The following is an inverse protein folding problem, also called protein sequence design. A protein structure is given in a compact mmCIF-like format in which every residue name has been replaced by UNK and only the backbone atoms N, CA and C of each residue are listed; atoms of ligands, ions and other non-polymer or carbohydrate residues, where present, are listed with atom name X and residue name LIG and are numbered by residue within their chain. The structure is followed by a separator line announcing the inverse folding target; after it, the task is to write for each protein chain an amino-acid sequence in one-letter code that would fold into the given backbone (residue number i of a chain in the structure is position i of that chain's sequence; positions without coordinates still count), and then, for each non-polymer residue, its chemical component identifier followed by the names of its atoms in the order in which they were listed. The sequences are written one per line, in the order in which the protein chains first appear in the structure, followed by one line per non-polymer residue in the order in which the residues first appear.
data_IF_037310197905
#
_entry.id   IF_037310197905
#
_cell.length_a   1.000
_cell.length_b   1.000
_cell.length_c   1.000
_cell.angle_alpha   90.00
_cell.angle_beta   90.00
_cell.angle_gamma   90.00
#
_symmetry.space_group_name_H-M   'P 1'
#
loop_
_entity.id
_entity.type
_entity.pdbx_description
1 polymer ?
#
# COMPACT_ATOMS: atom_id res chain seq x y z
N UNK A 1 11.33 -5.33 23.42
CA UNK A 1 10.48 -4.23 22.85
C UNK A 1 10.11 -4.40 22.13
N UNK A 2 9.13 -4.66 21.09
CA UNK A 2 8.87 -3.97 19.57
C UNK A 2 8.06 -2.72 19.57
N UNK A 3 8.80 -1.81 18.50
CA UNK A 3 8.74 -0.78 18.76
C UNK A 3 8.19 -0.56 17.02
N UNK A 4 6.86 0.43 17.42
CA UNK A 4 5.55 0.47 16.08
C UNK A 4 6.13 2.00 15.39
N UNK A 5 6.50 1.93 14.24
CA UNK A 5 6.54 3.28 13.79
C UNK A 5 5.18 4.10 13.52
N UNK A 6 4.86 4.98 14.28
CA UNK A 6 3.62 5.75 13.93
C UNK A 6 4.20 7.36 13.40
N UNK A 7 3.96 6.95 11.96
CA UNK A 7 4.00 8.24 10.77
C UNK A 7 3.52 9.53 11.27
N UNK A 8 3.84 10.81 11.12
CA UNK A 8 3.15 12.11 11.13
C UNK A 8 3.01 12.57 10.25
N UNK A 9 1.77 13.32 9.97
CA UNK A 9 1.20 14.34 8.95
C UNK A 9 0.42 13.12 7.95
N UNK A 10 0.77 13.72 6.68
CA UNK A 10 0.38 12.82 5.46
C UNK A 10 1.59 11.97 4.81
N UNK A 11 2.06 11.10 6.01
CA UNK A 11 3.36 10.36 5.46
C UNK A 11 2.56 9.04 5.98
N UNK A 12 2.73 7.87 5.30
CA UNK A 12 2.63 6.17 5.51
C UNK A 12 3.79 5.78 5.38
N UNK A 13 3.32 4.47 6.05
CA UNK A 13 4.51 3.85 6.34
C UNK A 13 4.62 2.42 5.83
N UNK A 14 4.90 1.65 4.84
CA UNK A 14 5.06 0.80 3.91
C UNK A 14 6.25 -0.12 4.29
N UNK A 15 5.32 -1.84 4.08
CA UNK A 15 6.62 -2.83 4.56
C UNK A 15 6.16 -3.25 2.70
N UNK A 16 7.63 -3.46 2.62
CA UNK A 16 8.24 -4.09 1.30
C UNK A 16 7.67 -5.47 1.58
N UNK A 17 7.46 -6.04 -0.29
CA UNK A 17 6.71 -7.30 -0.16
C UNK A 17 8.13 -7.91 -0.67
N UNK A 18 8.26 -8.79 -0.57
CA UNK A 18 9.84 -9.76 -0.78
C UNK A 18 9.51 -9.55 -2.19
N UNK A 19 9.93 -9.64 -3.80
CA UNK A 19 9.63 -10.14 -4.91
C UNK A 19 9.17 -11.44 -4.95
N UNK A 20 7.82 -12.12 -5.11
CA UNK A 20 7.97 -13.77 -4.67
C UNK A 20 8.81 -14.02 -6.04
N UNK A 21 10.03 -14.65 -5.72
CA UNK A 21 10.83 -15.43 -6.47
C UNK A 21 10.12 -16.71 -7.20
N UNK A 22 8.82 -16.78 -7.43
CA UNK A 22 8.75 -17.20 -9.15
C UNK A 22 9.38 -17.43 -10.16
N UNK A 23 10.90 -18.30 -10.16
CA UNK A 23 11.41 -18.17 -11.37
C UNK A 23 10.40 -19.13 -12.08
N UNK A 24 10.09 -18.55 -13.05
CA UNK A 24 9.33 -19.80 -14.44
C UNK A 24 9.69 -21.01 -15.26
N UNK A 25 11.04 -20.67 -14.25
CA UNK A 25 12.10 -21.80 -14.66
C UNK A 25 12.89 -22.72 -13.85
N UNK A 26 12.19 -22.65 -12.71
CA UNK A 26 12.46 -23.55 -11.39
C UNK A 26 14.41 -23.65 -11.01
N UNK A 27 14.62 -22.27 -11.43
CA UNK A 27 15.74 -21.63 -10.75
C UNK A 27 16.02 -21.15 -9.35
N UNK A 28 16.46 -21.27 -8.66
CA UNK A 28 16.33 -19.89 -7.43
C UNK A 28 16.90 -18.77 -7.74
N UNK A 29 16.97 -17.52 -8.06
CA UNK A 29 18.10 -16.34 -8.39
C UNK A 29 18.77 -16.47 -6.58
N UNK A 30 19.92 -16.46 -6.73
CA UNK A 30 20.40 -15.60 -5.27
C UNK A 30 20.34 -14.16 -5.71
N UNK A 31 19.79 -13.11 -4.51
CA UNK A 31 19.70 -11.79 -5.05
C UNK A 31 21.05 -11.51 -5.37
N UNK A 32 21.07 -10.60 -6.76
CA UNK A 32 22.43 -9.73 -7.00
C UNK A 32 22.27 -8.80 -6.24
N UNK A 33 23.12 -7.86 -6.18
CA UNK A 33 23.70 -7.02 -4.83
C UNK A 33 22.95 -5.57 -5.88
N UNK A 34 22.16 -5.24 -6.76
CA UNK A 34 21.78 -4.59 -7.57
C UNK A 34 20.47 -4.60 -8.61
N UNK A 35 19.31 -5.67 -7.84
CA UNK A 35 17.92 -5.61 -7.77
C UNK A 35 17.64 -4.19 -7.16
N UNK A 36 16.52 -3.79 -8.01
CA UNK A 36 16.55 -2.11 -7.48
C UNK A 36 15.27 -2.66 -6.78
N UNK A 37 14.88 -2.27 -5.33
CA UNK A 37 13.86 -2.47 -4.31
C UNK A 37 12.45 -2.99 -5.19
N UNK A 38 11.03 -3.49 -4.80
CA UNK A 38 10.15 -3.50 -5.29
C UNK A 38 9.16 -2.48 -5.44
N UNK A 39 8.52 -2.07 -6.30
CA UNK A 39 7.98 -0.90 -6.63
C UNK A 39 6.39 -1.03 -5.61
N UNK A 40 5.88 -1.87 -4.77
CA UNK A 40 4.83 -2.00 -4.22
C UNK A 40 5.00 -2.86 -2.81
N UNK A 41 4.41 -2.77 -1.87
CA UNK A 41 4.40 -2.60 -0.59
C UNK A 41 3.02 -2.59 -0.36
N UNK A 42 2.76 -3.30 1.39
CA UNK A 42 1.45 -3.06 2.03
C UNK A 42 1.85 -2.26 3.22
N UNK A 43 0.52 -1.66 3.37
CA UNK A 43 0.54 0.22 4.07
C UNK A 43 0.72 -0.68 5.20
N UNK A 44 1.60 -0.28 6.29
CA UNK A 44 1.18 -0.68 7.99
C UNK A 44 0.62 0.67 8.91
N UNK A 45 1.02 1.51 8.73
CA UNK A 45 0.35 2.67 9.52
C UNK A 45 0.25 3.79 8.24
N UNK A 46 -0.82 4.81 8.75
CA UNK A 46 -1.23 5.98 8.37
C UNK A 46 -1.16 7.19 8.86
N UNK A 47 -0.78 8.63 8.82
CA UNK A 47 -0.48 9.12 9.28
C UNK A 47 -1.93 10.48 9.78
N UNK A 48 -2.16 11.05 10.38
CA UNK A 48 -3.69 11.84 10.73
C UNK A 48 -3.74 12.70 9.58
N UNK A 49 -3.12 12.95 8.63
CA UNK A 49 -3.10 14.03 7.73
C UNK A 49 -3.10 15.45 8.06
N UNK A 50 -3.00 16.21 7.63
CA UNK A 50 -2.25 17.63 7.98
C UNK A 50 -3.52 18.53 8.39
N UNK A 51 -3.32 19.22 9.25
CA UNK A 51 -4.52 19.93 9.45
C UNK A 51 -5.50 20.60 9.38
N UNK A 52 -5.53 20.99 8.01
CA UNK A 52 -6.59 21.64 7.31
C UNK A 52 -7.51 20.48 6.41
N UNK A 53 -6.61 19.40 6.26
CA UNK A 53 -7.40 18.48 5.82
C UNK A 53 -8.96 18.16 6.57
N UNK A 54 -8.72 17.73 8.10
CA UNK A 54 -10.07 17.87 8.55
C UNK A 54 -11.31 18.97 8.50
N UNK A 55 -10.69 19.90 8.56
CA UNK A 55 -11.84 21.21 7.92
C UNK A 55 -12.13 21.00 6.70
N UNK A 56 -11.47 20.68 5.74
CA UNK A 56 -12.01 19.86 4.79
C UNK A 56 -13.05 18.73 4.24
N UNK A 57 -13.03 17.92 5.46
CA UNK A 57 -13.54 16.80 5.41
C UNK A 57 -12.70 15.41 4.17
N UNK A 58 -11.57 15.85 4.51
CA UNK A 58 -10.35 15.02 3.66
C UNK A 58 -10.21 13.94 4.68
N UNK A 59 -9.88 12.85 3.95
CA UNK A 59 -9.24 11.92 4.89
C UNK A 59 -7.93 11.07 4.10
N UNK A 60 -7.14 10.00 5.13
CA UNK A 60 -6.32 9.47 4.05
C UNK A 60 -7.23 8.74 3.26
N UNK A 61 -6.19 8.34 1.90
CA UNK A 61 -7.21 7.64 0.54
C UNK A 61 -6.49 6.73 0.48
N UNK A 62 -5.85 5.74 1.71
CA UNK A 62 -5.36 4.90 2.06
C UNK A 62 -5.36 4.27 3.23
N UNK A 63 -5.53 2.90 3.82
CA UNK A 63 -5.43 2.58 4.77
C UNK A 63 -4.59 1.23 5.61
N UNK A 64 -4.24 1.00 6.62
CA UNK A 64 -3.49 -0.36 6.77
C UNK A 64 -3.97 -1.50 6.20
N UNK A 65 -3.14 -2.05 5.28
CA UNK A 65 -3.61 -3.39 4.73
C UNK A 65 -3.55 -3.04 3.49
N UNK A 66 -3.24 -1.89 2.71
CA UNK A 66 -3.60 -2.13 1.03
C UNK A 66 -2.76 -2.25 0.48
N UNK A 67 -2.63 -2.64 -0.46
CA UNK A 67 -1.46 -3.16 -1.30
C UNK A 67 -1.53 -1.57 -2.28
N UNK A 68 -0.32 -1.04 -2.41
CA UNK A 68 0.44 0.12 -2.93
C UNK A 68 1.17 -0.22 -3.63
N UNK A 69 1.45 0.43 -4.56
CA UNK A 69 2.36 0.81 -5.79
C UNK A 69 2.83 2.07 -6.03
N UNK A 70 4.14 2.89 -5.68
CA UNK A 70 4.95 3.77 -5.57
C UNK A 70 6.14 3.64 -6.50
N UNK A 71 6.67 5.19 -7.01
CA UNK A 71 7.77 5.07 -8.02
C UNK A 71 9.05 5.06 -6.56
N UNK A 72 10.04 4.60 -7.64
CA UNK A 72 11.74 4.11 -6.99
C UNK A 72 11.73 5.21 -6.10
N UNK A 73 11.55 6.19 -6.50
CA UNK A 73 11.82 8.03 -6.14
C UNK A 73 11.28 8.05 -4.72
N UNK A 74 10.33 7.56 -4.36
CA UNK A 74 9.22 7.77 -3.24
C UNK A 74 9.62 7.14 -2.00
N UNK A 75 9.69 8.78 -0.97
CA UNK A 75 10.37 8.58 0.14
C UNK A 75 11.46 8.39 0.76
N UNK A 76 11.71 8.00 1.96
CA UNK A 76 13.17 7.07 2.33
C UNK A 76 12.49 5.97 3.32
N UNK A 77 13.65 5.14 2.78
CA UNK A 77 13.76 3.40 3.68
C UNK A 77 14.65 3.77 4.92
N UNK A 78 13.92 3.35 5.86
CA UNK A 78 14.67 3.39 6.82
C UNK A 78 14.29 1.49 7.79
N UNK A 79 15.27 1.49 8.84
CA UNK A 79 14.67 -0.12 9.45
C UNK A 79 14.00 0.36 11.25
N UNK A 80 13.43 -0.54 11.68
CA UNK A 80 12.79 -0.43 12.87
C UNK A 80 12.83 -1.59 12.96
N UNK A 81 13.36 -2.22 14.22
CA UNK A 81 13.19 -3.62 14.93
C UNK A 81 13.84 -4.77 13.88
N UNK A 82 14.96 -4.66 12.83
CA UNK A 82 15.44 -5.10 11.84
C UNK A 82 14.13 -5.27 10.21
N UNK A 83 12.90 -4.93 10.91
CA UNK A 83 11.87 -4.25 9.72
C UNK A 83 12.62 -3.30 8.84
N UNK A 84 12.07 -3.49 7.22
CA UNK A 84 13.05 -2.60 6.28
C UNK A 84 11.63 -1.75 6.08
N UNK A 85 11.21 -0.39 5.98
CA UNK A 85 10.34 0.51 5.89
C UNK A 85 10.11 1.18 5.30
N UNK A 86 9.33 1.46 4.38
CA UNK A 86 9.26 3.08 3.36
C UNK A 86 8.72 3.93 4.42
N UNK A 87 8.95 5.02 4.10
CA UNK A 87 8.41 6.33 4.74
C UNK A 87 7.95 6.94 3.55
N UNK A 88 6.79 7.75 2.73
CA UNK A 88 6.67 8.51 2.12
C UNK A 88 5.58 9.59 2.81
N UNK A 89 5.08 10.29 1.27
CA UNK A 89 3.86 11.01 1.79
C UNK A 89 3.10 10.43 1.27
N UNK A 90 2.07 10.33 1.36
CA UNK A 90 0.64 9.72 0.46
C UNK A 90 0.34 10.89 -1.16
N UNK A 91 0.68 11.38 -1.33
CA UNK A 91 0.56 12.23 -2.57
C UNK A 91 1.74 11.33 -3.17
N UNK A 92 3.00 10.90 -2.76
CA UNK A 92 3.55 10.23 -3.63
C UNK A 92 3.22 8.49 -4.22
N UNK A 93 2.14 8.03 -3.88
CA UNK A 93 1.47 6.69 -3.55
C UNK A 93 0.88 7.00 -5.42
N UNK A 94 1.24 5.78 -6.37
CA UNK A 94 0.42 5.97 -7.76
C UNK A 94 -0.66 5.14 -7.58
N UNK A 95 -1.57 4.59 -6.42
CA UNK A 95 -2.55 3.38 -6.52
C UNK A 95 -2.56 2.54 -5.48
N UNK A 96 -3.70 2.10 -5.30
CA UNK A 96 -3.96 1.14 -4.74
C UNK A 96 -4.12 -0.09 -5.57
N UNK A 97 -3.45 -1.29 -5.34
CA UNK A 97 -3.37 -2.44 -6.22
C UNK A 97 -5.17 -3.11 -5.19
N UNK A 98 -6.13 -3.64 -6.30
CA UNK A 98 -7.15 -4.38 -6.25
C UNK A 98 -7.25 -5.24 -6.86
N UNK A 99 -7.48 -6.43 -6.60
CA UNK A 99 -8.33 -7.43 -7.22
C UNK A 99 -9.24 -7.48 -8.13
N UNK A 100 -9.46 -7.49 -9.35
CA UNK A 100 -10.36 -6.84 -10.35
C UNK A 100 -11.35 -8.75 -10.74
N UNK A 101 -11.69 -8.83 -9.45
CA UNK A 101 -12.97 -9.57 -9.96
C UNK A 101 -14.34 -9.03 -10.02
N UNK A 102 -14.29 -8.94 -11.74
CA UNK A 102 -15.39 -8.33 -12.06
C UNK A 102 -16.59 -8.94 -12.54
N UNK A 103 -17.61 -8.78 -11.42
CA UNK A 103 -18.88 -8.06 -10.82
C UNK A 103 -19.42 -7.46 -10.28
N UNK A 104 -19.88 -6.60 -10.56
CA UNK A 104 -20.29 -5.42 -9.87
C UNK A 104 -21.84 -6.45 -9.97
N UNK A 105 -22.33 -6.05 -8.43
CA UNK A 105 -23.69 -6.99 -7.97
C UNK A 105 -24.52 -6.18 -9.37
N UNK A 106 -24.87 -6.89 -10.28
CA UNK A 106 -26.27 -6.57 -11.08
C UNK A 106 -27.18 -6.31 -10.18
N UNK A 107 -27.48 -4.99 -9.72
CA UNK A 107 -29.05 -5.12 -9.58
C UNK A 107 -30.00 -5.56 -10.08
N UNK A 108 -30.56 -6.69 -9.02
CA UNK A 108 -31.83 -7.41 -10.20
C UNK A 108 -32.98 -6.49 -9.97
N UNK A 109 -33.55 -6.32 -11.17
CA UNK A 109 -34.74 -5.77 -11.04
C UNK A 109 -35.36 -6.09 -10.18
N UNK A 110 -36.14 -5.36 -9.04
CA UNK A 110 -36.96 -6.19 -8.34
C UNK A 110 -37.94 -6.61 -9.35
N UNK A 111 -38.37 -7.78 -9.51
CA UNK A 111 -39.44 -8.48 -9.81
C UNK A 111 -40.26 -8.16 -8.77
N UNK A 112 -41.48 -6.80 -9.33
CA UNK A 112 -42.61 -5.87 -8.38
C UNK A 112 -43.89 -7.11 -9.26
N UNK A 113 -44.15 -8.42 -8.44
CA UNK A 113 -44.96 -8.99 -8.09
C UNK A 113 -45.96 -7.88 -7.56
N UNK A 114 -47.04 -7.29 -8.36
CA UNK A 114 -48.22 -6.78 -8.18
C UNK A 114 -49.28 -6.76 -9.36
N UNK A 115 -49.97 -7.53 -9.60
CA UNK A 115 -51.15 -8.08 -8.73
C UNK A 115 -52.46 -7.25 -9.45
#
# INVERSE_FOLDING_TARGET
MRHQLRPLFDRVVIKELEPERFRRSGILVAPGNNEPPPQHGIVLAVGDGVDWWAGAGVQMPVSPGDHVVFPASAGVWIEVDEERLLVCRVGELLGVIETADGRAPVEEPEAGAEG
#
